data_IF_595729663807
#
_entry.id   IF_595729663807
#
_cell.length_a   1.000
_cell.length_b   1.000
_cell.length_c   1.000
_cell.angle_alpha   90.00
_cell.angle_beta   90.00
_cell.angle_gamma   90.00
#
_symmetry.space_group_name_H-M   'P 1'
#
loop_
_entity.id
_entity.type
_entity.pdbx_description
1 polymer ?
#
# COMPACT_ATOMS: atom_id res chain seq x y z
N UNK A 1 -8.67 5.82 2.95
CA UNK A 1 -7.85 5.08 2.60
C UNK A 1 -8.37 3.61 3.25
N UNK A 2 -8.81 3.36 4.36
CA UNK A 2 -9.01 1.92 4.78
C UNK A 2 -10.33 1.31 4.23
N UNK A 3 -11.46 2.63 3.64
CA UNK A 3 -12.72 1.97 3.09
C UNK A 3 -12.37 1.25 1.92
N UNK A 4 -11.27 2.10 0.73
CA UNK A 4 -10.97 1.68 -0.47
C UNK A 4 -10.01 0.90 -0.52
N UNK A 5 -8.99 0.24 0.52
CA UNK A 5 -8.30 -1.06 1.25
C UNK A 5 -9.17 -2.14 1.30
N UNK A 6 -10.29 -2.04 2.26
CA UNK A 6 -11.21 -2.90 2.53
C UNK A 6 -12.01 -3.69 0.96
N UNK A 7 -12.19 -2.70 -0.32
CA UNK A 7 -12.86 -3.27 -1.41
C UNK A 7 -11.76 -3.90 -2.12
N UNK A 8 -10.64 -3.92 -2.18
CA UNK A 8 -9.85 -5.30 -2.60
C UNK A 8 -8.80 -5.76 -2.03
N UNK A 9 -8.95 -6.04 -0.40
CA UNK A 9 -8.86 -6.52 0.51
C UNK A 9 -8.53 -7.78 -0.12
N UNK A 10 -9.32 -9.05 -0.53
CA UNK A 10 -9.25 -9.77 -0.87
C UNK A 10 -9.05 -10.56 -2.42
N UNK A 11 -8.54 -9.60 -3.05
CA UNK A 11 -8.77 -9.39 -4.70
C UNK A 11 -7.20 -10.24 -5.31
N UNK A 12 -6.88 -11.20 -6.11
CA UNK A 12 -5.63 -11.78 -6.14
C UNK A 12 -4.62 -10.53 -6.26
N UNK A 13 -3.36 -11.57 -5.98
CA UNK A 13 -1.98 -10.74 -6.70
C UNK A 13 -2.11 -10.33 -8.07
N UNK A 14 -1.76 -9.76 -9.00
CA UNK A 14 -1.44 -9.23 -10.50
C UNK A 14 -0.69 -8.52 -10.88
N UNK A 15 0.60 -9.11 -11.39
CA UNK A 15 1.68 -7.98 -11.54
C UNK A 15 1.16 -7.35 -12.63
N UNK A 16 1.53 -5.54 -12.45
CA UNK A 16 1.20 -4.82 -12.69
C UNK A 16 -0.34 -4.51 -12.69
N UNK A 17 -0.78 -4.71 -11.61
CA UNK A 17 -2.37 -4.96 -11.42
C UNK A 17 -2.80 -3.32 -11.09
N UNK A 18 -3.50 -2.93 -11.13
CA UNK A 18 -3.84 -1.55 -10.50
C UNK A 18 -3.11 -0.76 -11.06
N UNK A 19 -2.84 -0.30 -12.23
CA UNK A 19 -1.57 0.65 -12.66
C UNK A 19 -1.95 0.82 -14.04
N UNK A 20 -2.82 0.18 -14.67
CA UNK A 20 -3.47 0.30 -16.31
C UNK A 20 -4.37 1.02 -15.93
N UNK A 21 -5.32 0.67 -14.85
CA UNK A 21 -6.60 1.21 -14.41
C UNK A 21 -6.68 1.24 -13.02
N UNK A 22 -7.86 1.87 -12.19
CA UNK A 22 -7.78 1.49 -10.43
C UNK A 22 -8.66 0.26 -10.85
N UNK A 23 -9.25 0.16 -11.22
CA UNK A 23 -10.50 -1.11 -11.28
C UNK A 23 -9.72 -2.21 -12.28
N UNK A 24 -9.35 -3.13 -11.12
CA UNK A 24 -8.87 -4.36 -11.57
C UNK A 24 -9.09 -5.78 -11.23
N UNK A 25 -8.94 -6.67 -11.44
CA UNK A 25 -9.16 -7.96 -11.31
C UNK A 25 -7.95 -8.68 -10.42
N UNK A 26 -6.83 -7.48 -10.25
CA UNK A 26 -6.26 -8.40 -8.85
C UNK A 26 -5.42 -7.02 -8.83
N UNK A 27 -4.45 -6.80 -7.80
CA UNK A 27 -3.56 -5.96 -7.70
C UNK A 27 -2.01 -6.11 -6.88
N UNK A 28 -0.89 -6.08 -7.80
CA UNK A 28 0.20 -5.88 -7.36
C UNK A 28 0.69 -4.79 -5.55
N UNK A 29 1.45 -5.38 -5.23
CA UNK A 29 2.00 -4.17 -3.66
C UNK A 29 2.08 -3.02 -3.97
N UNK A 30 2.34 -1.97 -5.45
CA UNK A 30 2.82 -0.75 -5.23
C UNK A 30 1.09 -0.14 -6.23
N UNK A 31 0.52 -0.83 -6.51
CA UNK A 31 -1.10 -1.08 -6.97
C UNK A 31 -2.08 -0.95 -5.75
N UNK A 32 -1.72 -2.01 -5.07
CA UNK A 32 -3.00 -1.89 -3.70
C UNK A 32 -2.74 -0.66 -2.94
N UNK A 33 -1.69 -0.41 -2.55
CA UNK A 33 -1.64 1.08 -1.94
C UNK A 33 -1.53 1.74 -2.56
N UNK A 34 -1.43 2.41 -4.05
CA UNK A 34 -2.01 3.45 -4.52
C UNK A 34 -3.42 3.34 -4.77
N UNK A 35 -4.51 2.13 -5.16
CA UNK A 35 -5.93 1.79 -4.92
C UNK A 35 -6.58 2.62 -3.51
N UNK A 36 -5.59 2.28 -2.48
CA UNK A 36 -5.86 2.43 -1.13
C UNK A 36 -6.04 4.30 -0.93
N UNK A 37 -4.75 4.61 -1.54
CA UNK A 37 -4.36 6.05 -1.35
C UNK A 37 -5.75 6.79 -2.43
N UNK A 38 -5.22 6.38 -3.46
CA UNK A 38 -6.91 7.32 -4.24
C UNK A 38 -7.96 7.35 -4.05
N UNK A 39 -8.48 6.05 -3.13
CA UNK A 39 -9.81 6.28 -2.66
C UNK A 39 -9.71 7.34 -1.66
N UNK A 40 -8.95 8.05 -0.85
CA UNK A 40 -8.81 8.74 -0.28
C UNK A 40 -8.66 9.94 -0.77
N UNK A 41 -8.55 10.53 -1.90
CA UNK A 41 -8.52 11.83 -2.84
C UNK A 41 -6.67 12.28 -2.60
N UNK A 42 -5.77 10.90 -2.11
CA UNK A 42 -4.26 10.95 -2.38
C UNK A 42 -3.55 11.19 -3.35
N UNK A 43 -4.13 10.37 -4.41
CA UNK A 43 -3.24 9.85 -5.56
C UNK A 43 -4.42 10.48 -6.46
N UNK A 44 -3.57 10.84 -7.57
CA UNK A 44 -4.47 10.80 -8.77
C UNK A 44 -3.95 9.83 -10.15
N UNK A 45 -2.59 9.52 -9.82
CA UNK A 45 -2.09 8.61 -10.91
C UNK A 45 -1.65 7.21 -10.04
N UNK A 46 -1.56 6.10 -10.20
CA UNK A 46 -1.14 4.43 -9.69
C UNK A 46 0.68 5.24 -9.83
N UNK A 47 1.15 4.78 -8.63
CA UNK A 47 2.86 4.57 -8.51
C UNK A 47 3.49 3.10 -8.24
N UNK A 48 4.61 2.90 -8.38
CA UNK A 48 5.29 2.07 -8.63
C UNK A 48 6.00 2.54 -7.02
N UNK A 49 6.54 0.77 -6.92
CA UNK A 49 7.20 1.00 -5.11
C UNK A 49 8.80 2.35 -5.54
N UNK A 50 8.90 2.29 -6.73
CA UNK A 50 10.14 3.34 -6.46
C UNK A 50 9.68 4.45 -6.45
N UNK A 51 8.66 4.73 -6.65
CA UNK A 51 8.02 6.14 -6.88
C UNK A 51 7.85 6.38 -5.68
N UNK A 52 7.06 5.51 -4.11
CA UNK A 52 6.71 5.22 -3.04
C UNK A 52 7.81 6.11 -2.34
N UNK A 53 9.05 5.65 -2.70
CA UNK A 53 10.59 6.09 -1.66
C UNK A 53 10.58 7.36 -1.75
N UNK A 54 10.03 8.47 -3.29
CA UNK A 54 9.99 10.00 -2.74
C UNK A 54 8.69 10.60 -2.28
N UNK A 55 7.75 9.89 -2.35
CA UNK A 55 6.49 10.36 -2.42
C UNK A 55 5.65 11.27 -0.83
N UNK A 56 4.83 11.85 -0.62
CA UNK A 56 4.81 12.25 0.76
C UNK A 56 5.87 13.20 1.85
N UNK A 57 5.98 13.24 2.62
CA UNK A 57 6.66 13.29 3.54
C UNK A 57 7.53 12.35 4.32
N UNK A 58 8.78 12.80 4.22
CA UNK A 58 9.70 11.54 5.06
C UNK A 58 9.77 11.27 6.56
N UNK A 59 9.76 10.29 7.43
CA UNK A 59 9.42 9.64 8.03
C UNK A 59 7.96 8.72 8.66
N UNK A 60 8.08 8.26 9.76
CA UNK A 60 6.64 7.75 10.44
C UNK A 60 5.25 8.83 10.24
N UNK A 61 4.52 8.31 9.78
CA UNK A 61 2.97 9.10 10.27
C UNK A 61 2.29 9.07 11.61
N UNK A 62 1.47 9.66 11.94
CA UNK A 62 0.81 9.63 12.96
C UNK A 62 -0.51 8.23 13.05
N UNK A 63 -0.71 8.46 12.13
CA UNK A 63 -2.09 7.25 11.45
C UNK A 63 -1.60 6.33 10.27
N UNK A 64 -0.95 6.71 9.37
CA UNK A 64 -0.39 6.24 8.18
C UNK A 64 0.91 6.05 8.16
N UNK A 65 1.73 5.12 7.83
CA UNK A 65 2.97 5.06 7.03
C UNK A 65 3.23 3.96 6.43
N UNK A 66 3.95 4.62 5.29
CA UNK A 66 4.47 3.75 4.04
C UNK A 66 5.82 3.26 4.10
N UNK A 67 5.73 2.17 3.56
CA UNK A 67 7.06 1.56 3.72
C UNK A 67 7.72 1.05 2.34
N UNK A 68 8.59 1.56 1.43
CA UNK A 68 8.78 1.46 0.50
C UNK A 68 10.41 1.08 0.38
N UNK A 69 10.51 0.08 -0.94
CA UNK A 69 11.70 0.12 -1.01
C UNK A 69 11.54 -0.73 -3.01
N UNK A 70 12.57 -0.66 -3.46
CA UNK A 70 12.33 -0.83 -5.45
C UNK A 70 12.08 -2.22 -5.64
N UNK A 71 11.31 -3.25 -4.70
CA UNK A 71 10.72 -3.99 -4.96
C UNK A 71 9.85 -4.44 -4.26
N UNK A 72 9.35 -3.59 -3.27
CA UNK A 72 7.76 -3.75 -2.54
C UNK A 72 7.85 -2.53 -2.16
N UNK A 73 6.21 -2.54 -1.14
CA UNK A 73 5.56 -1.29 -1.02
C UNK A 73 4.71 -1.79 -0.09
N UNK A 74 4.51 -1.40 1.07
CA UNK A 74 3.16 -1.34 1.98
C UNK A 74 2.91 -0.26 2.97
N UNK A 75 1.95 -0.45 3.52
CA UNK A 75 1.94 0.60 4.78
C UNK A 75 0.96 -0.05 5.88
N UNK A 76 1.27 0.80 7.45
CA UNK A 76 0.95 0.29 8.29
C UNK A 76 -0.41 1.55 8.21
N UNK A 77 -1.82 1.12 8.86
CA UNK A 77 -2.69 2.47 9.17
C UNK A 77 -3.36 2.17 10.06
N UNK A 78 -3.11 2.73 11.53
CA UNK A 78 -3.50 2.77 12.92
C UNK A 78 -3.07 1.36 13.47
N UNK A 79 -1.92 1.14 13.20
CA UNK A 79 -1.03 0.04 13.70
C UNK A 79 -1.67 -1.60 13.15
N UNK A 80 -2.37 -1.31 11.63
CA UNK A 80 -2.64 -2.23 11.01
C UNK A 80 -1.62 -2.35 9.70
N UNK A 81 -1.42 -3.65 9.30
CA UNK A 81 -0.41 -3.42 8.20
C UNK A 81 -1.79 -3.70 6.71
N UNK A 82 -1.09 -3.29 6.15
CA UNK A 82 -1.75 -3.84 4.39
C UNK A 82 -0.61 -3.60 3.45
N UNK A 83 -0.87 -4.99 3.13
CA UNK A 83 0.50 -5.80 2.27
C UNK A 83 -0.21 -6.89 1.67
N UNK A 84 0.41 -7.00 0.26
CA UNK A 84 0.26 -7.80 -0.86
C UNK A 84 0.68 -9.28 -0.46
N UNK A 85 1.59 -9.42 0.64
CA UNK A 85 2.48 -10.87 0.40
C UNK A 85 1.40 -11.21 1.30
N UNK A 86 0.89 -10.61 2.51
CA UNK A 86 0.00 -11.08 3.45
C UNK A 86 -0.65 -11.79 2.87
N UNK A 87 -1.52 -11.86 1.34
CA UNK A 87 -2.93 -12.08 0.69
C UNK A 87 -2.76 -13.81 0.48
N UNK A 88 -1.89 -14.34 0.45
CA UNK A 88 -2.15 -15.58 -0.14
C UNK A 88 -1.67 -16.80 1.19
N UNK A 89 -1.45 -15.87 2.26
CA UNK A 89 -1.65 -16.32 3.42
C UNK A 89 -2.96 -16.97 3.91
N UNK A 90 -3.78 -15.49 4.40
CA UNK A 90 -4.68 -15.46 4.97
C UNK A 90 -6.16 -14.74 4.21
N UNK A 91 -5.73 -14.82 3.17
CA UNK A 91 -7.06 -14.20 1.95
C UNK A 91 -7.25 -13.29 2.17
N UNK A 92 -6.69 -12.53 2.83
CA UNK A 92 -6.69 -10.40 3.04
C UNK A 92 -5.14 -9.56 3.00
N UNK A 93 -5.14 -8.77 2.70
CA UNK A 93 -4.10 -7.94 2.57
C UNK A 93 -3.82 -7.07 3.72
N UNK A 94 -4.83 -7.20 4.72
CA UNK A 94 -5.03 -6.99 5.91
C UNK A 94 -4.53 -7.48 7.43
N UNK A 95 -3.12 -7.58 7.58
CA UNK A 95 -2.23 -8.65 8.37
C UNK A 95 -2.21 -7.76 10.31
N UNK A 96 -2.02 -8.46 10.75
CA UNK A 96 -2.72 -8.41 11.83
C UNK A 96 -1.15 -8.64 12.70
N UNK A 97 -0.01 -9.29 12.19
CA UNK A 97 1.32 -9.04 11.92
C UNK A 97 1.98 -7.71 11.53
N UNK A 98 3.19 -7.50 12.32
CA UNK A 98 4.21 -6.34 11.95
C UNK A 98 5.72 -7.67 10.85
N UNK A 99 6.09 -6.76 10.27
CA UNK A 99 6.92 -7.41 9.75
C UNK A 99 8.27 -6.77 9.62
N UNK A 100 9.06 -7.40 9.01
CA UNK A 100 10.37 -6.43 9.55
C UNK A 100 10.74 -5.20 9.01
N UNK A 101 11.01 -4.17 9.38
CA UNK A 101 11.08 -2.45 8.05
C UNK A 101 13.08 -2.34 7.46
N UNK A 102 13.15 -3.34 7.38
CA UNK A 102 14.73 -3.08 7.06
C UNK A 102 15.16 -2.88 5.52
N UNK A 103 15.56 -2.16 5.59
CA UNK A 103 16.04 -1.76 4.26
C UNK A 103 14.56 -0.90 3.73
N UNK A 104 13.47 -1.11 4.17
CA UNK A 104 12.62 0.22 3.62
C UNK A 104 12.87 1.75 3.92
N UNK A 105 12.51 2.40 3.13
CA UNK A 105 12.64 4.25 3.14
C UNK A 105 10.98 4.29 3.44
N UNK A 106 11.09 5.43 4.36
CA UNK A 106 9.60 5.04 5.84
C UNK A 106 9.18 6.30 4.95
N UNK A 107 7.97 6.63 4.73
CA UNK A 107 7.16 7.74 4.65
C UNK A 107 6.14 8.24 4.75
N UNK A 108 4.82 9.12 5.19
CA UNK A 108 3.56 9.16 5.32
C UNK A 108 2.95 10.45 4.40
N UNK A 109 1.89 10.04 3.78
CA UNK A 109 1.25 11.38 3.66
C UNK A 109 0.90 12.33 4.32
N UNK A 110 1.33 13.44 3.87
CA UNK A 110 1.42 15.14 4.74
C UNK A 110 0.01 15.23 5.18
N UNK A 111 0.35 15.24 6.93
CA UNK A 111 -1.24 15.43 7.86
C UNK A 111 -1.78 14.31 8.27
N UNK A 112 -1.03 12.94 7.76
CA UNK A 112 -1.60 11.54 8.37
C UNK A 112 -0.24 10.72 9.32
#
# INVERSE_FOLDING_TARGET
IIAAGNKIASKPYKYGGGHARWNDSGYDCSGSVSYALHGAGLLRRPLTSGDFMSWGAPGRGRHVTIYAHPGHVYMVINGRRFDTTGRDESGSRWQARSRSTAGYVVRHPPGL
#
